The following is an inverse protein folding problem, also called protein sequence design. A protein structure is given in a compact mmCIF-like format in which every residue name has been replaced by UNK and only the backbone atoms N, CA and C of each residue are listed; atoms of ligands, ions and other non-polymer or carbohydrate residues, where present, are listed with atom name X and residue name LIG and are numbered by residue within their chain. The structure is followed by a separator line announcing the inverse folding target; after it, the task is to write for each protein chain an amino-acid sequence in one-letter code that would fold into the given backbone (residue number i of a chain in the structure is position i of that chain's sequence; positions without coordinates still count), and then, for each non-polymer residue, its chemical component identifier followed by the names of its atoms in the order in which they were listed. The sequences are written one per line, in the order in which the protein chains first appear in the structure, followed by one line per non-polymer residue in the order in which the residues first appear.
data_IF_909335583247
#
_entry.id   IF_909335583247
#
_cell.length_a   1.000
_cell.length_b   1.000
_cell.length_c   1.000
_cell.angle_alpha   90.00
_cell.angle_beta   90.00
_cell.angle_gamma   90.00
#
_symmetry.space_group_name_H-M   'P 1'
#
loop_
_entity.id
_entity.type
_entity.pdbx_description
1 polymer ?
#
# COMPACT_ATOMS: atom_id res chain seq x y z
N UNK A 1 -4.90 26.17 8.32
CA UNK A 1 -4.57 25.48 7.49
C UNK A 1 -4.04 24.54 8.47
N UNK A 2 -4.38 23.24 8.93
CA UNK A 2 -3.99 22.19 9.46
C UNK A 2 -1.85 21.57 8.49
N UNK A 3 -1.31 21.70 9.32
CA UNK A 3 -0.12 21.19 8.72
C UNK A 3 0.63 20.09 9.31
N UNK A 4 0.99 19.34 8.32
CA UNK A 4 1.61 17.84 9.08
C UNK A 4 2.32 17.96 10.27
N UNK A 5 2.41 17.23 11.08
CA UNK A 5 3.22 17.10 12.13
C UNK A 5 3.33 15.99 12.28
N UNK A 6 4.84 15.53 12.32
CA UNK A 6 5.33 14.37 12.59
C UNK A 6 6.40 14.51 13.61
N UNK A 7 6.38 15.17 14.67
CA UNK A 7 6.99 15.36 15.73
C UNK A 7 7.47 14.04 17.09
N UNK A 8 8.88 13.39 17.26
CA UNK A 8 8.28 12.67 18.33
C UNK A 8 7.76 12.93 19.42
N UNK A 9 6.86 12.05 19.71
CA UNK A 9 6.14 11.88 21.17
C UNK A 9 4.99 12.95 20.73
N UNK A 10 4.71 13.29 19.45
CA UNK A 10 3.66 14.42 19.70
C UNK A 10 2.62 13.42 18.70
N UNK A 11 1.35 14.26 18.45
CA UNK A 11 0.33 13.40 17.68
C UNK A 11 0.84 13.27 16.31
N UNK A 12 0.35 12.25 15.71
CA UNK A 12 1.02 12.31 14.12
C UNK A 12 -0.24 13.28 13.04
N UNK A 13 -0.44 14.07 12.75
CA UNK A 13 -1.44 14.69 12.07
C UNK A 13 -0.74 14.78 10.48
N UNK A 14 -1.64 14.13 10.00
CA UNK A 14 -1.85 14.24 8.62
C UNK A 14 -2.67 15.84 7.53
N UNK A 15 -2.77 16.80 7.72
CA UNK A 15 -3.78 17.56 6.42
C UNK A 15 -3.93 17.29 5.40
N UNK A 16 -5.45 17.90 5.54
CA UNK A 16 -6.50 17.18 4.53
C UNK A 16 -5.55 17.02 3.07
N UNK A 17 -6.46 15.99 2.70
CA UNK A 17 -5.85 15.43 1.19
C UNK A 17 -6.91 14.99 0.27
N UNK A 18 -6.51 14.48 -0.54
CA UNK A 18 -7.31 13.01 -1.63
C UNK A 18 -7.64 11.64 -0.68
N UNK A 19 -9.20 11.71 -0.44
CA UNK A 19 -10.08 10.95 0.14
C UNK A 19 -10.07 11.04 1.53
N UNK A 20 -9.29 12.19 2.40
CA UNK A 20 -9.63 12.66 3.39
C UNK A 20 -9.59 13.98 4.04
N UNK A 21 -10.56 14.67 3.35
CA UNK A 21 -11.12 16.27 3.48
C UNK A 21 -11.00 16.94 4.77
N UNK A 22 -11.53 16.33 5.91
CA UNK A 22 -10.61 16.93 7.62
C UNK A 22 -9.51 16.29 7.72
N UNK A 23 -8.55 15.64 7.15
CA UNK A 23 -7.11 15.26 7.65
C UNK A 23 -7.28 14.11 8.42
N UNK A 24 -6.25 13.80 9.14
CA UNK A 24 -6.65 12.82 9.86
C UNK A 24 -5.29 12.71 10.87
N UNK A 25 -6.09 12.34 12.29
CA UNK A 25 -4.96 12.26 13.23
C UNK A 25 -4.58 11.15 13.89
N UNK A 26 -3.42 10.49 14.32
CA UNK A 26 -3.12 9.39 14.88
C UNK A 26 -2.84 9.82 16.76
N UNK A 27 -3.40 9.49 17.33
CA UNK A 27 -2.70 10.16 18.59
C UNK A 27 -1.38 9.88 19.42
N UNK A 28 -0.98 10.69 20.09
CA UNK A 28 0.61 9.83 20.46
C UNK A 28 0.05 8.95 21.44
N UNK A 29 -0.75 8.46 22.27
CA UNK A 29 -1.13 7.42 22.69
C UNK A 29 -1.04 6.11 22.23
N UNK A 30 -1.74 6.41 20.93
CA UNK A 30 -1.87 4.83 20.30
C UNK A 30 -0.80 4.27 19.43
N UNK A 31 0.82 5.45 19.46
CA UNK A 31 2.07 5.05 18.84
C UNK A 31 2.67 4.41 19.98
N UNK A 32 3.31 3.36 20.00
CA UNK A 32 4.11 2.82 21.08
C UNK A 32 5.65 3.04 20.04
N UNK A 33 6.82 3.62 20.70
CA UNK A 33 7.91 3.84 19.51
C UNK A 33 8.99 2.90 21.00
N UNK A 34 9.70 1.90 20.59
CA UNK A 34 10.81 1.40 21.02
C UNK A 34 12.45 1.45 20.32
N UNK A 35 13.14 1.29 21.12
CA UNK A 35 14.46 2.26 21.03
C UNK A 35 15.19 0.86 20.92
N UNK A 36 16.46 0.40 20.09
CA UNK A 36 17.15 -0.43 20.75
C UNK A 36 18.65 -0.24 19.51
N UNK A 37 19.57 -1.01 20.07
CA UNK A 37 20.81 -0.58 19.24
C UNK A 37 20.74 -1.15 17.62
N UNK A 38 21.07 -0.25 17.12
CA UNK A 38 21.54 -0.90 15.86
C UNK A 38 22.76 -1.57 16.03
N UNK A 39 21.89 -3.11 15.22
CA UNK A 39 22.70 -3.83 14.80
C UNK A 39 23.96 -3.60 13.66
N UNK A 40 25.38 -3.36 13.09
CA UNK A 40 26.09 -3.48 11.97
C UNK A 40 27.38 -3.47 12.46
N UNK A 41 27.92 -4.15 11.09
CA UNK A 41 29.43 -4.16 11.08
C UNK A 41 30.38 -3.15 11.62
N UNK A 42 31.09 -2.68 12.83
CA UNK A 42 32.06 -1.71 12.62
C UNK A 42 31.53 -0.24 12.86
N UNK A 43 32.70 0.39 13.68
CA UNK A 43 32.80 2.01 14.23
C UNK A 43 32.63 1.69 15.33
N UNK A 44 34.28 2.84 16.27
CA UNK A 44 33.47 3.16 17.48
C UNK A 44 32.81 4.32 18.33
N UNK A 45 31.48 4.24 17.16
CA UNK A 45 30.56 5.25 17.78
C UNK A 45 29.09 4.22 17.71
N UNK A 46 29.19 3.04 17.60
CA UNK A 46 27.66 2.03 16.51
C UNK A 46 27.05 1.56 18.23
N UNK A 47 27.87 1.33 19.24
CA UNK A 47 28.00 0.72 20.01
C UNK A 47 27.14 1.29 21.59
N UNK A 48 27.17 2.54 21.52
CA UNK A 48 26.98 3.86 22.47
C UNK A 48 25.14 4.24 22.54
N UNK A 49 24.76 4.08 21.48
CA UNK A 49 23.32 4.51 21.34
C UNK A 49 22.35 4.17 20.53
N UNK A 50 20.94 3.85 21.19
CA UNK A 50 19.91 3.30 20.90
C UNK A 50 19.34 4.04 19.78
N UNK A 51 20.13 4.03 18.63
CA UNK A 51 19.52 5.12 17.47
C UNK A 51 18.72 4.07 16.87
N UNK A 52 18.34 2.84 16.70
CA UNK A 52 17.29 2.32 16.12
C UNK A 52 15.96 2.41 16.76
N UNK A 53 14.72 2.96 16.10
CA UNK A 53 13.62 3.04 16.41
C UNK A 53 12.67 2.19 15.68
N UNK A 54 11.72 1.63 16.64
CA UNK A 54 10.49 1.05 16.12
C UNK A 54 9.39 1.16 16.38
N UNK A 55 8.45 1.94 15.28
CA UNK A 55 7.24 2.70 15.60
C UNK A 55 6.23 1.64 15.60
N UNK A 56 5.31 1.27 16.57
CA UNK A 56 4.46 0.08 16.41
C UNK A 56 2.76 1.31 16.50
N UNK A 57 1.93 0.57 15.12
CA UNK A 57 0.47 1.11 16.15
C UNK A 57 -0.62 0.04 15.74
N UNK A 58 -1.41 -0.15 16.81
CA UNK A 58 -2.80 -1.75 16.87
C UNK A 58 -3.46 -0.66 15.61
N UNK A 59 -3.88 -1.37 14.43
CA UNK A 59 -4.69 -0.98 13.02
C UNK A 59 -5.89 -1.15 14.05
N UNK A 60 -6.37 -2.13 14.10
CA UNK A 60 -7.75 -2.92 14.29
C UNK A 60 -8.22 -2.31 15.49
N UNK A 61 -7.28 -2.12 16.62
CA UNK A 61 -8.21 -1.95 17.74
C UNK A 61 -7.78 0.21 17.74
N UNK A 62 -7.73 0.91 16.98
CA UNK A 62 -7.51 2.03 16.96
C UNK A 62 -8.72 2.81 16.97
N UNK A 63 -9.06 3.58 17.82
CA UNK A 63 -9.86 4.56 18.12
C UNK A 63 -10.27 5.77 17.08
N UNK A 64 -8.83 6.36 16.43
CA UNK A 64 -8.44 7.18 15.27
C UNK A 64 -9.34 6.59 14.61
N UNK A 65 -9.18 5.48 13.58
CA UNK A 65 -9.75 4.76 13.03
C UNK A 65 -10.87 4.84 13.01
N UNK A 66 -11.78 4.57 14.46
CA UNK A 66 -12.77 4.47 14.44
C UNK A 66 -13.82 5.81 14.05
N UNK A 67 -12.99 7.13 13.87
CA UNK A 67 -13.65 8.12 13.64
C UNK A 67 -13.74 8.57 11.99
N UNK A 68 -12.97 7.47 11.43
CA UNK A 68 -13.21 7.69 9.81
C UNK A 68 -14.23 6.53 9.19
N UNK A 69 -14.56 7.42 7.92
CA UNK A 69 -16.22 6.93 7.29
C UNK A 69 -16.10 5.19 7.31
N UNK A 70 -16.96 4.66 7.30
CA UNK A 70 -16.89 3.14 7.05
C UNK A 70 -15.51 2.36 6.04
N UNK A 71 -15.86 3.64 4.55
CA UNK A 71 -15.08 3.56 3.04
C UNK A 71 -13.31 3.71 3.56
N UNK A 72 -13.70 4.70 4.69
CA UNK A 72 -11.82 4.81 4.40
C UNK A 72 -11.24 3.82 5.76
N UNK A 73 -11.84 3.83 6.48
CA UNK A 73 -11.58 2.34 7.50
C UNK A 73 -11.45 1.60 6.93
N UNK A 74 -12.06 0.79 5.91
CA UNK A 74 -11.74 -0.47 5.18
C UNK A 74 -10.70 -0.27 4.34
N UNK A 75 -10.41 0.85 3.57
CA UNK A 75 -9.44 0.88 2.91
C UNK A 75 -7.96 0.96 3.52
N UNK A 76 -7.90 1.79 4.63
CA UNK A 76 -6.92 1.87 6.16
C UNK A 76 -6.60 0.34 6.24
N UNK A 77 -7.50 -0.95 6.37
CA UNK A 77 -7.25 -1.85 6.84
C UNK A 77 -6.57 -2.65 5.56
N UNK A 78 -7.60 -2.82 4.25
CA UNK A 78 -7.07 -3.47 3.54
C UNK A 78 -6.05 -3.18 2.64
N UNK A 79 -5.25 -2.25 2.87
CA UNK A 79 -3.89 -1.51 2.38
C UNK A 79 -2.66 -1.76 3.46
N UNK A 80 -3.43 -1.95 4.95
CA UNK A 80 -2.33 -2.82 5.76
C UNK A 80 -2.09 -3.65 6.47
N UNK A 81 -3.25 -4.66 5.56
CA UNK A 81 -3.37 -6.42 6.29
C UNK A 81 -2.21 -7.07 5.97
N UNK A 82 -1.64 -6.75 5.05
CA UNK A 82 -0.36 -7.66 4.23
C UNK A 82 0.72 -7.32 5.09
N UNK A 83 1.14 -6.14 6.00
CA UNK A 83 1.90 -5.46 6.36
C UNK A 83 1.65 -5.92 8.25
N UNK A 84 1.01 -6.11 8.53
CA UNK A 84 0.40 -6.48 9.33
C UNK A 84 1.00 -7.75 10.45
N UNK A 85 1.60 -7.65 11.56
CA UNK A 85 1.93 -8.91 12.91
C UNK A 85 1.11 -8.49 13.76
N UNK A 86 0.41 -9.75 13.65
CA UNK A 86 -0.42 -9.76 15.30
C UNK A 86 -1.55 -8.51 15.19
N UNK A 87 -2.15 -7.80 14.03
CA UNK A 87 -2.51 -6.76 13.89
C UNK A 87 -1.82 -5.27 14.24
N UNK A 88 -0.64 -5.35 14.46
CA UNK A 88 0.53 -4.28 14.86
C UNK A 88 0.84 -3.73 13.61
N UNK A 89 1.07 -2.40 13.19
CA UNK A 89 1.76 -1.99 11.92
C UNK A 89 3.39 -1.55 12.51
N UNK A 90 4.35 -2.48 12.63
CA UNK A 90 5.44 -1.90 12.83
C UNK A 90 6.50 -1.22 11.49
N UNK A 91 6.67 -0.32 12.11
CA UNK A 91 7.76 0.39 11.08
C UNK A 91 9.07 0.95 11.89
N UNK A 92 10.18 0.52 11.68
CA UNK A 92 11.22 0.26 11.87
C UNK A 92 12.49 1.29 11.18
N UNK A 93 13.18 2.45 11.39
CA UNK A 93 13.70 3.16 10.90
C UNK A 93 15.46 3.29 12.24
N UNK A 94 16.65 3.25 11.16
CA UNK A 94 17.76 3.05 11.87
C UNK A 94 18.39 3.21 10.44
N UNK A 95 18.48 4.44 9.89
CA UNK A 95 19.37 5.38 8.74
C UNK A 95 19.69 6.44 9.03
N UNK A 96 19.72 7.17 9.88
CA UNK A 96 19.91 7.98 10.83
C UNK A 96 20.92 7.52 11.71
N UNK A 97 22.47 8.36 12.71
CA UNK A 97 22.70 8.14 13.46
C UNK A 97 22.05 9.13 14.29
N UNK A 98 21.30 9.57 14.61
CA UNK A 98 20.46 10.38 16.14
C UNK A 98 18.90 9.95 16.01
N UNK A 99 18.61 9.35 17.06
CA UNK A 99 17.84 8.31 17.91
C UNK A 99 16.44 9.78 17.01
N UNK A 100 16.47 10.82 17.06
CA UNK A 100 15.18 11.76 16.91
C UNK A 100 14.79 11.80 15.43
N UNK A 101 15.83 11.90 14.33
CA UNK A 101 15.73 11.61 12.94
C UNK A 101 15.20 10.31 12.92
N UNK A 102 15.48 8.98 13.41
CA UNK A 102 14.92 7.85 13.02
C UNK A 102 13.65 8.01 13.77
N UNK A 103 13.61 8.59 14.74
CA UNK A 103 11.62 9.30 14.90
C UNK A 103 11.08 9.60 14.26
N UNK A 104 11.40 10.86 13.65
CA UNK A 104 10.75 11.34 12.56
C UNK A 104 11.03 10.76 11.08
N UNK A 105 11.82 9.96 11.46
CA UNK A 105 11.62 9.07 9.75
C UNK A 105 10.57 7.82 9.51
N UNK A 106 10.72 7.50 11.05
CA UNK A 106 9.76 6.20 10.96
C UNK A 106 8.11 6.60 11.19
N UNK A 107 7.85 7.90 11.44
CA UNK A 107 6.70 9.07 11.47
C UNK A 107 5.89 9.04 9.93
N UNK A 108 7.04 9.98 9.33
CA UNK A 108 7.12 10.00 8.29
C UNK A 108 6.67 8.53 7.06
N UNK A 109 7.40 7.53 7.55
CA UNK A 109 6.51 6.29 6.95
C UNK A 109 5.63 6.01 7.08
N UNK A 110 4.91 6.25 8.71
CA UNK A 110 3.77 6.10 8.92
C UNK A 110 2.94 6.53 8.18
N UNK A 111 3.30 7.81 8.00
CA UNK A 111 2.39 9.23 7.46
C UNK A 111 2.12 8.84 6.25
N UNK A 112 2.77 8.63 5.11
CA UNK A 112 3.18 7.95 3.70
C UNK A 112 2.11 6.68 3.35
N UNK A 113 2.30 5.82 4.77
CA UNK A 113 1.32 4.61 4.34
C UNK A 113 0.02 4.56 4.42
N UNK A 114 -0.20 5.83 5.32
CA UNK A 114 -2.04 6.01 6.06
C UNK A 114 -2.26 6.65 4.20
N UNK A 115 -1.72 8.03 4.19
CA UNK A 115 -2.02 8.60 2.73
C UNK A 115 -2.46 8.11 1.71
N UNK A 116 -1.07 6.98 1.35
CA UNK A 116 -1.53 6.09 0.26
C UNK A 116 -3.03 5.12 0.52
N UNK A 117 -2.81 4.26 1.70
CA UNK A 117 -3.99 3.90 1.92
C UNK A 117 -5.03 4.64 2.16
N UNK A 118 -5.37 6.20 2.20
CA UNK A 118 -6.91 6.77 2.30
C UNK A 118 -7.00 7.15 0.97
N UNK A 119 -6.02 6.87 -0.20
CA UNK A 119 -6.61 7.13 -1.69
C UNK A 119 -7.90 6.80 -1.97
N UNK A 120 -8.85 7.19 -2.78
CA UNK A 120 -9.60 6.98 -3.11
C UNK A 120 -9.24 6.15 -4.53
N UNK A 121 -9.96 4.65 -5.04
CA UNK A 121 -9.53 3.90 -5.64
C UNK A 121 -9.51 4.46 -7.29
N UNK A 122 -8.90 4.17 -8.10
CA UNK A 122 -9.05 4.92 -9.47
C UNK A 122 -10.24 4.62 -10.06
N UNK A 123 -11.09 5.43 -11.12
CA UNK A 123 -12.15 4.81 -11.22
C UNK A 123 -12.33 4.01 -12.10
N UNK A 124 -13.04 3.27 -12.30
CA UNK A 124 -13.43 1.88 -13.10
C UNK A 124 -13.34 2.38 -14.69
N UNK A 125 -12.09 1.59 -15.03
CA UNK A 125 -11.36 1.72 -16.48
C UNK A 125 -13.17 1.25 -17.28
N UNK A 126 -13.49 2.64 -18.00
CA UNK A 126 -14.79 2.03 -19.05
C UNK A 126 -14.33 1.34 -20.24
N UNK A 127 -15.64 0.06 -20.07
CA UNK A 127 -15.29 -0.61 -21.74
C UNK A 127 -14.90 -0.13 -22.41
N UNK A 128 -13.88 -0.32 -23.40
CA UNK A 128 -13.75 0.16 -24.76
C UNK A 128 -14.37 -0.67 -25.67
N UNK A 129 -14.82 -0.25 -26.75
CA UNK A 129 -15.76 -0.64 -27.84
C UNK A 129 -14.50 -1.62 -28.38
N UNK A 130 -14.49 -3.15 -29.18
CA UNK A 130 -13.72 -3.29 -29.94
C UNK A 130 -13.06 -2.56 -31.21
N UNK A 131 -12.14 -2.42 -31.75
CA UNK A 131 -11.75 -1.71 -32.74
C UNK A 131 -11.87 -2.56 -34.04
N UNK A 132 -12.40 -1.63 -35.13
CA UNK A 132 -12.77 -2.22 -36.31
C UNK A 132 -11.30 -3.49 -36.63
N UNK A 133 -10.36 -3.04 -36.26
CA UNK A 133 -8.80 -4.03 -37.27
C UNK A 133 -9.36 -5.57 -35.87
N UNK A 134 -9.69 -5.18 -34.48
CA UNK A 134 -9.57 -6.36 -33.77
C UNK A 134 -10.96 -7.63 -34.40
N UNK A 135 -11.77 -6.72 -34.90
CA UNK A 135 -12.90 -7.99 -34.88
C UNK A 135 -12.62 -8.37 -36.59
N UNK A 136 -11.90 -7.55 -37.18
CA UNK A 136 -11.81 -8.12 -38.45
C UNK A 136 -10.91 -9.30 -38.65
N UNK A 137 -9.21 -9.26 -37.62
CA UNK A 137 -8.75 -9.97 -36.96
C UNK A 137 -9.01 -11.30 -36.91
N UNK A 138 -10.33 -11.07 -35.75
CA UNK A 138 -11.02 -12.11 -34.98
C UNK A 138 -12.06 -12.69 -35.97
N UNK A 139 -12.59 -11.84 -37.31
CA UNK A 139 -13.40 -12.97 -38.34
C UNK A 139 -12.19 -13.40 -39.15
N UNK A 140 -11.12 -13.11 -39.60
CA UNK A 140 -10.10 -13.68 -40.48
C UNK A 140 -9.52 -15.21 -39.68
N UNK A 141 -9.73 -14.97 -38.07
CA UNK A 141 -9.10 -16.34 -37.80
C UNK A 141 -9.88 -16.98 -37.60
N UNK A 142 -11.41 -16.85 -37.44
CA UNK A 142 -12.12 -17.57 -37.67
C UNK A 142 -12.63 -18.57 -38.68
N UNK A 143 -12.48 -17.63 -40.02
CA UNK A 143 -12.70 -18.49 -40.91
C UNK A 143 -11.45 -19.45 -41.30
N UNK A 144 -10.05 -18.60 -40.85
CA UNK A 144 -8.66 -19.92 -41.43
C UNK A 144 -9.49 -21.11 -40.26
N UNK A 145 -9.96 -20.57 -39.24
CA UNK A 145 -10.19 -22.31 -38.48
C UNK A 145 -11.33 -22.93 -38.73
N UNK A 146 -12.06 -22.30 -39.77
CA UNK A 146 -12.97 -22.99 -40.19
C UNK A 146 -12.59 -23.63 -41.70
N UNK A 147 -12.23 -23.14 -42.36
CA UNK A 147 -11.60 -23.94 -43.57
C UNK A 147 -10.49 -24.90 -43.71
N UNK A 148 -9.62 -24.81 -41.97
CA UNK A 148 -9.11 -25.57 -41.56
C UNK A 148 -9.96 -27.11 -41.29
N UNK A 149 -10.86 -26.80 -40.47
CA UNK A 149 -11.69 -27.86 -40.02
C UNK A 149 -12.63 -28.54 -40.97
N UNK A 150 -12.82 -27.90 -42.14
CA UNK A 150 -13.63 -28.46 -43.15
C UNK A 150 -12.75 -29.31 -44.15
N UNK A 151 -11.19 -28.86 -44.59
CA UNK A 151 -10.13 -29.91 -44.91
C UNK A 151 -10.02 -30.82 -44.42
N UNK A 152 -10.45 -30.92 -42.93
CA UNK A 152 -10.14 -32.13 -42.02
C UNK A 152 -11.56 -33.19 -42.51
N UNK A 153 -12.28 -32.68 -43.18
CA UNK A 153 -13.25 -33.73 -43.21
C UNK A 153 -12.94 -34.58 -44.76
N UNK A 154 -12.70 -33.55 -45.53
CA UNK A 154 -12.49 -34.56 -46.87
C UNK A 154 -10.98 -35.43 -46.94
N UNK A 155 -10.47 -35.57 -46.14
CA UNK A 155 -9.20 -36.85 -45.98
C UNK A 155 -9.89 -38.20 -45.61
N UNK A 156 -11.37 -38.06 -44.93
CA UNK A 156 -11.32 -39.23 -44.52
C UNK A 156 -12.33 -40.52 -45.58
N UNK A 157 -12.15 -40.23 -46.45
CA UNK A 157 -13.63 -40.53 -47.60
C UNK A 157 -12.54 -41.16 -48.94
N UNK A 158 -11.49 -40.99 -48.94
CA UNK A 158 -10.66 -42.11 -49.97
C UNK A 158 -10.08 -43.28 -49.46
N UNK A 159 -10.15 -43.76 -48.67
CA UNK A 159 -9.58 -45.04 -48.08
C UNK A 159 -11.11 -45.81 -47.63
N UNK A 160 -11.99 -46.05 -48.79
CA UNK A 160 -13.09 -47.41 -48.75
C UNK A 160 -12.95 -47.94 -49.97
#
# INVERSE_FOLDING_TARGET
MATNSYEPGGDLVLAPGPGFRSGFVVPASELLERFSRSSGPGGQGVNTTDSRVELRWQVHESPALARLSPSQRRRVESALDERLVSGELIIVASEHRSQRQNRVAARNRLAEALRQALLPPPPPRRATRPTRGSQRRRLEAKKQRGSTKSGRGQVRDHDA
#
